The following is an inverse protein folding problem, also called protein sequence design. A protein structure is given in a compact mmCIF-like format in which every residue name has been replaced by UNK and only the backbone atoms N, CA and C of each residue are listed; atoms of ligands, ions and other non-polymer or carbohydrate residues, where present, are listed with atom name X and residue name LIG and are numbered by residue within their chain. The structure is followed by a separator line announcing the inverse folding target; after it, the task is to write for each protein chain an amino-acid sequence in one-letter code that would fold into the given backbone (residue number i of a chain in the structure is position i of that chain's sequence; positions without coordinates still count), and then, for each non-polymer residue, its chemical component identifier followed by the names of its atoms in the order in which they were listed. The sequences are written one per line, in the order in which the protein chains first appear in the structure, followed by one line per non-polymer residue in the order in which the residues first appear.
data_IF_728523060642
#
_entry.id   IF_728523060642
#
_cell.length_a   1.000
_cell.length_b   1.000
_cell.length_c   1.000
_cell.angle_alpha   90.00
_cell.angle_beta   90.00
_cell.angle_gamma   90.00
#
_symmetry.space_group_name_H-M   'P 1'
#
loop_
_entity.id
_entity.type
_entity.pdbx_description
1 polymer ?
#
# COMPACT_ATOMS: atom_id res chain seq x y z
N UNK A 1 -14.55 -6.75 -6.79
CA UNK A 1 -13.54 -5.87 -6.54
C UNK A 1 -12.92 -5.65 -7.57
N UNK A 2 -12.18 -4.58 -8.09
CA UNK A 2 -11.39 -4.52 -9.21
C UNK A 2 -9.98 -3.79 -8.48
N UNK A 3 -8.57 -4.04 -8.89
CA UNK A 3 -7.56 -3.33 -8.21
C UNK A 3 -6.46 -2.86 -9.75
N UNK A 4 -6.60 -1.54 -9.79
CA UNK A 4 -5.88 -1.12 -10.98
C UNK A 4 -5.03 0.55 -10.52
N UNK A 5 -4.59 0.86 -11.12
CA UNK A 5 -3.79 2.36 -10.99
C UNK A 5 -4.62 3.30 -10.46
N UNK A 6 -4.03 3.94 -9.04
CA UNK A 6 -4.82 5.15 -8.73
C UNK A 6 -4.66 6.45 -9.79
N UNK A 7 -5.94 7.30 -9.55
CA UNK A 7 -6.21 8.23 -9.95
C UNK A 7 -5.89 9.61 -8.84
N UNK A 8 -5.60 10.85 -9.40
CA UNK A 8 -5.89 11.82 -8.41
C UNK A 8 -7.61 11.82 -7.47
N UNK A 9 -8.25 11.81 -8.57
CA UNK A 9 -9.90 11.33 -8.18
C UNK A 9 -9.71 10.44 -7.04
N UNK A 10 -8.96 9.66 -7.38
CA UNK A 10 -9.62 8.04 -6.25
C UNK A 10 -8.82 8.71 -5.04
N UNK A 11 -7.81 9.22 -4.70
CA UNK A 11 -7.46 9.95 -3.78
C UNK A 11 -7.88 10.84 -2.92
N UNK A 12 -8.65 12.25 -3.90
CA UNK A 12 -9.68 12.67 -3.54
C UNK A 12 -11.22 12.15 -3.12
N UNK A 13 -11.41 10.96 -3.88
CA UNK A 13 -13.08 10.37 -3.38
C UNK A 13 -12.45 8.98 -1.96
N UNK A 14 -10.93 9.36 -1.97
CA UNK A 14 -11.06 8.18 -0.73
C UNK A 14 -10.59 9.15 0.70
N UNK A 15 -9.69 9.89 0.22
CA UNK A 15 -9.09 10.54 1.47
C UNK A 15 -9.50 11.87 1.50
N UNK A 16 -10.23 12.45 0.82
CA UNK A 16 -10.77 13.78 0.73
C UNK A 16 -9.85 14.76 0.44
N UNK A 17 -8.73 14.75 0.20
CA UNK A 17 -7.77 15.21 -0.54
C UNK A 17 -6.76 14.60 -1.53
N UNK A 18 -6.03 15.98 -2.01
CA UNK A 18 -4.92 15.22 -2.68
C UNK A 18 -3.72 14.74 -2.15
N UNK A 19 -2.77 13.92 -2.62
CA UNK A 19 -1.54 13.33 -1.88
C UNK A 19 -0.61 14.54 -1.85
N UNK A 20 0.20 14.81 -0.58
CA UNK A 20 0.56 15.73 -0.62
C UNK A 20 2.49 15.66 -1.11
N UNK A 21 2.25 14.59 -1.91
CA UNK A 21 3.60 13.86 -2.09
C UNK A 21 3.72 13.48 -3.48
N UNK A 22 4.60 13.15 -4.32
CA UNK A 22 3.85 12.16 -5.74
C UNK A 22 4.04 10.75 -4.55
N UNK A 23 3.12 10.09 -5.22
CA UNK A 23 2.69 8.80 -4.72
C UNK A 23 2.97 7.57 -5.80
N UNK A 24 3.14 6.98 -6.02
CA UNK A 24 2.85 5.66 -7.50
C UNK A 24 1.65 4.29 -6.34
N UNK A 25 0.38 4.79 -6.64
CA UNK A 25 -0.47 3.43 -6.03
C UNK A 25 -1.43 3.03 -6.94
N UNK A 26 -2.07 2.11 -6.32
CA UNK A 26 -3.43 1.22 -6.94
C UNK A 26 -4.27 1.42 -5.90
N UNK A 27 -5.54 1.63 -6.57
CA UNK A 27 -6.81 1.29 -5.70
C UNK A 27 -7.73 0.42 -6.18
N UNK A 28 -7.81 -0.10 -5.39
CA UNK A 28 -9.31 -1.44 -5.10
C UNK A 28 -10.76 -0.69 -5.04
N UNK A 29 -11.42 -0.63 -5.89
CA UNK A 29 -12.86 -0.29 -6.48
C UNK A 29 -13.24 -1.08 -6.08
N UNK A 30 -14.50 -0.99 -5.39
CA UNK A 30 -16.17 -2.43 -5.24
C UNK A 30 -17.14 -1.35 -5.73
N UNK A 31 -18.25 -1.87 -6.68
CA UNK A 31 -19.55 -1.37 -6.46
C UNK A 31 -18.94 0.97 -7.19
N UNK A 32 -18.10 0.91 -7.99
CA UNK A 32 -17.83 2.10 -8.43
C UNK A 32 -17.15 3.21 -7.41
N UNK A 33 -16.72 3.06 -5.93
CA UNK A 33 -16.66 3.24 -4.99
C UNK A 33 -14.83 2.84 -4.70
N UNK A 34 -13.72 3.45 -4.21
CA UNK A 34 -12.45 3.39 -3.93
C UNK A 34 -12.74 2.48 -2.67
N UNK A 35 -12.27 1.55 -1.96
CA UNK A 35 -12.69 0.64 -0.76
C UNK A 35 -10.99 0.55 0.03
N UNK A 36 -10.06 0.84 -0.98
CA UNK A 36 -8.63 0.58 -0.65
C UNK A 36 -7.94 1.34 -1.68
N UNK A 37 -6.82 2.18 -0.81
CA UNK A 37 -5.52 2.81 -1.48
C UNK A 37 -4.09 1.92 -1.25
N UNK A 38 -3.13 1.11 -1.95
CA UNK A 38 -2.23 1.15 -1.17
C UNK A 38 -0.71 1.62 -2.57
N UNK A 39 0.16 1.51 -1.78
CA UNK A 39 1.63 2.21 -2.94
C UNK A 39 2.37 2.58 -2.46
N UNK A 40 3.46 3.23 -2.99
CA UNK A 40 4.25 3.90 -1.92
C UNK A 40 4.53 4.85 -2.63
N UNK A 41 5.22 5.87 -2.26
CA UNK A 41 6.43 7.38 -2.34
C UNK A 41 7.95 6.90 -2.20
N UNK A 42 8.39 7.80 -2.72
CA UNK A 42 10.16 7.56 -2.60
C UNK A 42 11.01 8.45 -1.42
N UNK A 43 11.37 8.27 -0.44
CA UNK A 43 12.06 8.84 0.76
C UNK A 43 13.04 8.67 1.03
N UNK A 44 13.93 9.71 1.09
CA UNK A 44 15.65 8.59 1.54
C UNK A 44 16.28 8.10 0.60
N UNK A 45 16.01 7.51 -0.31
CA UNK A 45 16.88 6.80 -1.27
C UNK A 45 15.76 5.78 -1.51
N UNK A 46 14.28 5.48 -0.76
CA UNK A 46 13.72 4.14 -0.27
C UNK A 46 12.02 4.42 -0.83
N UNK A 47 12.00 3.26 -1.32
CA UNK A 47 10.42 3.26 -1.31
C UNK A 47 9.35 2.82 0.16
N UNK A 48 8.72 3.85 0.31
CA UNK A 48 8.13 3.80 1.81
C UNK A 48 6.83 3.33 1.42
N UNK A 49 6.00 2.23 1.57
CA UNK A 49 4.78 1.75 1.58
C UNK A 49 3.78 2.32 2.55
N UNK A 50 2.71 2.05 1.93
CA UNK A 50 1.61 2.65 2.53
C UNK A 50 0.16 1.71 2.34
N UNK A 51 -0.80 1.56 2.93
CA UNK A 51 -2.35 0.66 2.72
C UNK A 51 -3.04 1.77 3.65
N UNK A 52 -4.46 1.43 3.26
CA UNK A 52 -5.32 2.04 3.72
C UNK A 52 -6.68 1.63 3.61
N UNK A 53 -7.67 1.42 4.17
CA UNK A 53 -8.53 0.28 3.13
C UNK A 53 -9.90 0.70 4.49
N UNK A 54 -11.15 0.34 3.73
CA UNK A 54 -12.56 0.84 4.35
C UNK A 54 -13.32 -0.32 3.84
N UNK A 55 -13.93 -1.12 5.25
CA UNK A 55 -14.69 -1.78 4.44
C UNK A 55 -14.37 -3.25 3.24
N UNK A 56 -13.22 -3.39 3.52
CA UNK A 56 -12.74 -4.42 2.73
C UNK A 56 -13.13 -5.96 3.22
N UNK A 57 -13.70 -6.61 2.67
CA UNK A 57 -13.07 -8.23 3.01
C UNK A 57 -11.44 -9.04 3.37
N UNK A 58 -11.87 -9.64 4.31
CA UNK A 58 -9.88 -10.18 4.31
C UNK A 58 -9.33 -10.78 3.28
N UNK A 59 -10.54 -11.85 2.66
CA UNK A 59 -9.82 -11.81 0.72
C UNK A 59 -9.20 -11.12 -0.19
N UNK A 60 -9.92 -10.01 -0.04
CA UNK A 60 -10.13 -8.65 -0.80
C UNK A 60 -8.61 -7.81 -0.26
N UNK A 61 -8.42 -7.75 0.62
CA UNK A 61 -7.03 -6.93 1.41
C UNK A 61 -5.99 -7.83 1.22
N UNK A 62 -6.24 -9.22 1.38
CA UNK A 62 -4.95 -10.55 0.42
C UNK A 62 -5.05 -10.24 -0.57
N UNK A 63 -5.56 -9.84 -1.82
CA UNK A 63 -5.74 -10.30 -3.14
C UNK A 63 -5.05 -8.38 -3.45
N UNK A 64 -5.35 -7.64 -3.00
CA UNK A 64 -4.96 -5.94 -2.98
C UNK A 64 -3.02 -5.74 -2.50
N UNK A 65 -2.94 -6.11 -1.44
CA UNK A 65 -1.59 -6.57 -0.72
C UNK A 65 -0.75 -7.61 -1.63
N UNK A 66 -1.07 -8.87 -2.24
CA UNK A 66 -0.42 -9.58 -3.38
C UNK A 66 -0.01 -8.58 -4.22
N UNK A 67 -0.88 -8.13 -4.60
CA UNK A 67 -0.48 -7.06 -6.27
C UNK A 67 -0.03 -6.05 -5.93
N UNK A 68 0.30 -5.34 -4.95
CA UNK A 68 0.93 -4.43 -4.39
C UNK A 68 2.44 -5.18 -3.98
N UNK A 69 2.64 -5.88 -3.64
CA UNK A 69 3.75 -7.15 -3.61
C UNK A 69 4.12 -7.00 -4.91
N UNK A 70 3.93 -7.95 -6.00
CA UNK A 70 3.99 -8.02 -7.38
C UNK A 70 4.68 -6.71 -7.40
N UNK A 71 4.39 -5.17 -7.80
CA UNK A 71 4.91 -4.16 -8.34
C UNK A 71 6.03 -3.96 -7.31
N UNK A 72 6.50 -3.98 -6.07
CA UNK A 72 7.09 -3.32 -5.11
C UNK A 72 8.84 -4.00 -5.22
N UNK A 73 8.06 -5.71 -5.59
CA UNK A 73 9.38 -6.39 -5.84
C UNK A 73 10.61 -5.84 -7.26
N UNK A 74 9.76 -5.25 -8.17
CA UNK A 74 10.43 -4.98 -9.44
C UNK A 74 10.66 -3.53 -8.98
N UNK A 75 11.01 -2.56 -7.67
CA UNK A 75 11.64 -1.68 -7.89
C UNK A 75 13.19 -1.63 -7.74
N UNK A 76 13.64 -2.85 -7.44
CA UNK A 76 15.36 -3.09 -7.45
C UNK A 76 15.80 -1.41 -6.21
N UNK A 77 15.09 -1.68 -5.57
CA UNK A 77 15.89 -0.36 -3.95
C UNK A 77 15.18 -0.67 -2.66
N UNK A 78 15.50 -0.32 -2.05
CA UNK A 78 14.80 -0.86 -0.53
C UNK A 78 13.63 -0.38 -0.52
N UNK A 79 12.68 -1.32 0.16
CA UNK A 79 11.66 -0.91 0.43
C UNK A 79 11.00 -1.47 1.84
N UNK A 80 10.77 -0.03 2.31
CA UNK A 80 10.24 -0.14 3.53
C UNK A 80 8.62 0.16 3.85
N UNK A 81 8.51 -0.28 4.92
CA UNK A 81 6.49 -0.23 5.46
C UNK A 81 6.85 0.47 6.67
N UNK A 82 6.02 1.67 7.10
CA UNK A 82 5.01 1.68 8.58
C UNK A 82 3.80 0.88 8.89
N UNK A 83 3.94 1.10 9.89
CA UNK A 83 2.80 0.54 10.19
C UNK A 83 2.36 0.51 11.65
N UNK A 84 0.99 1.45 12.08
CA UNK A 84 0.88 1.80 13.58
C UNK A 84 0.13 0.77 14.49
N UNK A 85 0.39 -0.38 13.76
CA UNK A 85 0.25 -1.30 14.83
C UNK A 85 2.09 -1.96 15.05
N UNK A 86 1.97 -2.01 16.61
CA UNK A 86 3.29 -2.99 16.87
C UNK A 86 3.91 -4.37 16.34
N UNK A 87 2.93 -4.97 16.25
CA UNK A 87 2.89 -6.45 15.77
C UNK A 87 2.33 -6.60 14.48
N UNK A 88 2.69 -5.73 13.40
CA UNK A 88 2.24 -5.95 11.99
C UNK A 88 2.64 -7.84 11.91
N UNK A 89 2.53 -9.08 12.38
CA UNK A 89 2.43 -10.04 12.02
C UNK A 89 2.30 -10.16 10.36
N UNK A 90 1.58 -9.78 9.89
CA UNK A 90 0.59 -9.74 8.25
C UNK A 90 2.38 -8.72 7.25
N UNK A 91 2.99 -8.69 7.88
CA UNK A 91 3.82 -7.92 6.92
C UNK A 91 5.13 -9.24 7.02
N UNK A 92 5.20 -9.93 7.84
CA UNK A 92 5.87 -11.35 7.69
C UNK A 92 5.58 -11.89 6.72
N UNK A 93 4.20 -12.21 6.40
CA UNK A 93 3.70 -13.01 5.62
C UNK A 93 3.80 -12.95 4.18
N UNK A 94 4.28 -10.96 3.92
CA UNK A 94 4.59 -10.85 2.63
C UNK A 94 5.89 -10.64 2.56
N UNK A 95 6.75 -11.26 3.67
CA UNK A 95 8.22 -11.18 3.07
C UNK A 95 9.01 -9.75 4.03
N UNK A 96 8.19 -9.35 4.69
CA UNK A 96 9.15 -7.76 5.33
C UNK A 96 9.63 -8.33 6.85
N UNK A 97 10.74 -8.24 7.53
CA UNK A 97 11.40 -7.82 8.21
C UNK A 97 11.33 -6.56 9.64
N UNK A 98 11.29 -6.98 10.72
CA UNK A 98 11.57 -5.85 11.48
C UNK A 98 12.70 -4.85 11.12
N UNK A 99 12.91 -3.37 10.96
CA UNK A 99 14.15 -2.98 10.65
C UNK A 99 14.09 -1.47 11.27
N UNK A 100 14.53 -1.07 12.33
CA UNK A 100 14.18 0.39 12.93
C UNK A 100 12.69 1.00 13.93
N UNK A 101 12.45 1.26 13.17
CA UNK A 101 10.89 1.99 13.27
C UNK A 101 10.41 1.37 11.84
N UNK A 102 10.91 0.91 11.02
CA UNK A 102 9.92 0.41 9.72
C UNK A 102 10.28 -0.95 9.87
N UNK A 103 9.65 -1.61 8.65
CA UNK A 103 9.69 -3.10 8.20
C UNK A 103 10.13 -3.07 7.08
N UNK A 104 11.04 -4.04 7.04
CA UNK A 104 12.01 -3.83 5.43
C UNK A 104 11.78 -5.00 4.95
N UNK A 105 11.84 -5.18 3.45
CA UNK A 105 11.04 -6.02 2.33
C UNK A 105 12.40 -6.78 2.56
N UNK A 106 12.60 -8.21 2.49
CA UNK A 106 13.67 -8.89 2.28
C UNK A 106 13.67 -9.21 0.85
#
# INVERSE_FOLDING_TARGET
MIVRPATRADFQAFYGELPSQTVKAWVAVENDKPVGIGGYYLSGGMAVVFTDQRDMSKQDMVRGARALMAELKKLGMEVVAGSDFPNAVILKHFGFEPFGDYWRLA
#
